data_IF_586867409492
#
_entry.id   IF_586867409492
#
_cell.length_a   1.000
_cell.length_b   1.000
_cell.length_c   1.000
_cell.angle_alpha   90.00
_cell.angle_beta   90.00
_cell.angle_gamma   90.00
#
_symmetry.space_group_name_H-M   'P 1'
#
loop_
_entity.id
_entity.type
_entity.pdbx_description
1 polymer ?
#
# COMPACT_ATOMS: atom_id res chain seq x y z
N UNK A 1 17.87 -14.80 -21.58
CA UNK A 1 16.95 -13.90 -22.90
C UNK A 1 16.44 -12.32 -22.33
N UNK A 2 16.38 -11.52 -23.38
CA UNK A 2 15.81 -10.48 -22.61
C UNK A 2 14.50 -10.42 -21.51
N UNK A 3 13.82 -11.43 -21.85
CA UNK A 3 12.54 -11.79 -20.97
C UNK A 3 13.13 -11.66 -19.05
N UNK A 4 14.09 -12.69 -19.02
CA UNK A 4 14.60 -12.96 -18.08
C UNK A 4 15.07 -11.57 -17.45
N UNK A 5 15.91 -10.81 -18.18
CA UNK A 5 16.54 -9.63 -17.72
C UNK A 5 15.43 -8.50 -16.87
N UNK A 6 14.20 -8.29 -17.64
CA UNK A 6 13.51 -7.41 -17.12
C UNK A 6 12.69 -7.68 -15.65
N UNK A 7 12.47 -9.38 -15.92
CA UNK A 7 11.88 -9.41 -14.79
C UNK A 7 13.02 -9.35 -13.58
N UNK A 8 14.40 -9.32 -13.76
CA UNK A 8 14.92 -9.11 -12.39
C UNK A 8 15.37 -7.69 -12.30
N UNK A 9 15.03 -6.72 -13.02
CA UNK A 9 15.68 -5.14 -12.75
C UNK A 9 14.21 -4.57 -12.21
N UNK A 10 12.62 -5.42 -12.67
CA UNK A 10 11.69 -5.31 -12.24
C UNK A 10 11.75 -6.27 -10.22
N UNK A 11 12.30 -6.79 -10.13
CA UNK A 11 12.72 -7.62 -8.97
C UNK A 11 13.02 -6.40 -8.00
N UNK A 12 14.21 -5.54 -8.60
CA UNK A 12 15.50 -4.58 -7.92
C UNK A 12 14.69 -3.93 -7.80
N UNK A 13 13.47 -3.06 -8.54
CA UNK A 13 13.06 -2.20 -8.37
C UNK A 13 11.80 -1.96 -7.33
N UNK A 14 11.13 -3.59 -7.34
CA UNK A 14 9.93 -3.44 -6.28
C UNK A 14 10.39 -3.78 -4.93
N UNK A 15 10.99 -4.66 -4.79
CA UNK A 15 12.32 -5.02 -3.41
C UNK A 15 12.02 -4.52 -2.73
N UNK A 16 12.57 -2.71 -2.47
CA UNK A 16 12.75 -1.22 -2.29
C UNK A 16 11.43 -1.30 -1.27
N UNK A 17 10.47 -1.16 -2.40
CA UNK A 17 9.08 -0.97 -2.43
C UNK A 17 8.25 -1.81 -1.25
N UNK A 18 8.53 -3.16 -1.07
CA UNK A 18 8.29 -4.16 -0.09
C UNK A 18 8.67 -3.64 0.86
N UNK A 19 10.27 -2.99 1.31
CA UNK A 19 10.09 -2.53 2.72
C UNK A 19 9.18 -2.02 3.64
N UNK A 20 8.13 -1.24 2.24
CA UNK A 20 6.84 -0.56 3.15
C UNK A 20 6.29 -1.20 3.30
N UNK A 21 5.92 -2.58 2.62
CA UNK A 21 4.98 -3.97 2.87
C UNK A 21 5.77 -5.05 3.50
N UNK A 22 6.62 -4.92 4.51
CA UNK A 22 7.21 -6.14 5.15
C UNK A 22 6.57 -7.54 4.54
N UNK A 23 7.13 -8.34 3.92
CA UNK A 23 7.00 -9.72 3.34
C UNK A 23 7.93 -10.85 3.75
N UNK A 24 7.42 -11.39 4.96
CA UNK A 24 7.70 -11.88 6.35
C UNK A 24 8.97 -13.27 5.48
N UNK A 25 8.70 -13.12 4.22
CA UNK A 25 9.63 -14.70 4.16
C UNK A 25 10.92 -14.06 3.63
N UNK A 26 11.35 -12.88 3.69
CA UNK A 26 12.50 -12.21 3.03
C UNK A 26 13.64 -11.76 4.73
N UNK A 27 12.62 -11.66 5.62
CA UNK A 27 13.13 -11.08 6.37
C UNK A 27 13.73 -12.26 7.40
N UNK A 28 14.60 -13.19 7.65
CA UNK A 28 15.89 -14.13 7.98
C UNK A 28 15.86 -13.83 9.84
N UNK A 29 14.99 -13.06 10.14
CA UNK A 29 15.61 -11.83 11.88
C UNK A 29 14.92 -13.14 12.44
N UNK A 30 15.90 -13.90 13.71
CA UNK A 30 15.36 -14.10 14.74
C UNK A 30 14.45 -13.08 15.54
N UNK A 31 14.06 -11.90 15.59
CA UNK A 31 14.02 -11.07 16.26
C UNK A 31 12.85 -10.47 15.70
N UNK A 32 11.67 -11.12 15.10
CA UNK A 32 10.68 -10.96 14.28
C UNK A 32 8.99 -11.46 15.31
N UNK A 33 8.93 -10.18 16.91
CA UNK A 33 8.03 -10.12 17.11
C UNK A 33 6.56 -10.70 15.99
N UNK A 34 5.76 -11.61 16.61
CA UNK A 34 4.68 -11.67 15.30
C UNK A 34 3.90 -10.51 15.64
N UNK A 35 3.79 -9.86 14.86
CA UNK A 35 3.05 -8.62 14.33
C UNK A 35 1.77 -9.08 14.15
N UNK A 36 1.06 -8.65 15.29
CA UNK A 36 -0.28 -8.92 15.43
C UNK A 36 -1.65 -7.78 15.07
N UNK A 37 -2.70 -8.33 14.69
CA UNK A 37 -3.75 -7.28 14.02
C UNK A 37 -3.94 -6.28 15.10
N UNK A 38 -4.12 -7.01 16.26
CA UNK A 38 -4.65 -6.22 17.68
C UNK A 38 -3.11 -5.54 18.05
N UNK A 39 -2.37 -5.49 17.76
CA UNK A 39 -1.52 -4.39 17.95
C UNK A 39 -1.03 -3.70 16.83
N UNK A 40 -1.60 -3.96 15.62
CA UNK A 40 -1.77 -2.75 14.71
C UNK A 40 -2.79 -1.95 14.85
N UNK A 41 -4.10 -2.31 15.85
CA UNK A 41 -5.34 -1.45 15.95
C UNK A 41 -5.16 -0.83 17.19
N UNK A 42 -4.41 -1.28 18.16
CA UNK A 42 -3.59 -0.39 19.14
C UNK A 42 -3.10 0.67 19.06
N UNK A 43 -1.99 0.52 17.95
CA UNK A 43 -1.45 1.82 17.09
C UNK A 43 -2.43 2.59 16.46
N UNK A 44 -3.23 1.94 15.65
CA UNK A 44 -4.00 2.90 14.86
C UNK A 44 -4.95 3.84 15.88
N UNK A 45 -5.57 3.56 16.73
CA UNK A 45 -6.09 3.93 18.24
C UNK A 45 -5.67 5.20 18.00
N UNK A 46 -4.28 5.19 18.43
CA UNK A 46 -3.58 6.72 18.89
C UNK A 46 -3.43 7.71 18.02
N UNK A 47 -3.35 7.24 16.32
CA UNK A 47 -2.81 8.20 15.18
C UNK A 47 -4.37 8.59 14.69
N UNK A 48 -5.58 7.50 14.98
CA UNK A 48 -6.92 7.88 13.81
C UNK A 48 -7.60 9.06 14.99
N UNK A 49 -7.95 9.70 14.67
CA UNK A 49 -9.34 10.44 15.21
C UNK A 49 -10.74 10.73 14.72
N UNK A 50 -11.85 11.32 15.31
CA UNK A 50 -12.95 11.53 14.41
C UNK A 50 -13.92 10.77 13.98
N UNK A 51 -14.15 11.16 12.72
CA UNK A 51 -14.56 9.51 11.59
C UNK A 51 -13.90 8.56 10.98
N UNK A 52 -12.49 8.66 11.11
CA UNK A 52 -11.55 7.77 10.60
C UNK A 52 -11.03 6.73 11.86
N UNK A 53 -11.44 7.39 12.89
CA UNK A 53 -11.16 6.37 14.06
C UNK A 53 -12.55 5.17 14.72
N UNK A 54 -13.97 6.12 14.50
CA UNK A 54 -14.89 5.25 14.51
C UNK A 54 -15.54 4.38 13.21
N UNK A 55 -14.84 4.64 12.47
CA UNK A 55 -15.02 4.22 10.86
C UNK A 55 -13.90 2.71 10.89
N UNK A 56 -12.79 3.25 11.10
CA UNK A 56 -11.06 1.99 10.68
C UNK A 56 -11.26 0.80 12.41
N UNK A 57 -12.34 1.50 13.26
CA UNK A 57 -12.05 1.16 14.74
C UNK A 57 -11.91 -0.35 15.12
N UNK A 58 -12.03 -1.57 13.85
CA UNK A 58 -11.47 -2.88 13.57
C UNK A 58 -10.92 -3.09 12.47
N UNK A 59 -10.65 -2.08 11.60
CA UNK A 59 -10.22 -2.27 10.14
C UNK A 59 -8.67 -1.55 10.61
N UNK A 60 -7.78 -2.38 9.60
CA UNK A 60 -6.31 -1.87 9.71
C UNK A 60 -6.38 -0.80 8.55
N UNK A 61 -6.06 0.53 8.57
CA UNK A 61 -6.25 1.97 7.48
C UNK A 61 -5.45 1.49 6.00
N UNK A 62 -4.53 0.84 6.22
CA UNK A 62 -3.70 -0.12 5.31
C UNK A 62 -4.60 -0.60 4.56
N UNK A 63 -5.55 -1.90 4.71
CA UNK A 63 -6.55 -2.43 3.81
C UNK A 63 -7.67 -1.72 3.81
N UNK A 64 -8.14 -0.31 4.21
CA UNK A 64 -8.91 0.72 3.69
C UNK A 64 -8.46 1.28 2.42
N UNK A 65 -7.53 1.79 2.35
CA UNK A 65 -6.31 2.58 1.52
C UNK A 65 -6.02 1.64 0.50
N UNK A 66 -5.80 0.34 0.55
CA UNK A 66 -5.32 -0.62 -0.62
C UNK A 66 -6.59 -0.91 -1.82
N UNK A 67 -7.88 -1.13 -0.77
CA UNK A 67 -9.25 -1.17 -1.46
C UNK A 67 -9.49 -0.11 -2.22
N UNK A 68 -9.40 1.09 -1.41
CA UNK A 68 -9.51 2.09 -2.20
C UNK A 68 -9.14 2.49 -3.62
N UNK A 69 -7.50 1.94 -3.57
CA UNK A 69 -6.78 2.01 -4.87
C UNK A 69 -7.27 1.21 -5.34
N UNK A 70 -7.49 0.26 -5.76
CA UNK A 70 -7.65 -1.56 -6.30
C UNK A 70 -9.26 -0.49 -7.16
N UNK A 71 -10.01 -0.06 -6.37
CA UNK A 71 -11.60 0.23 -6.26
C UNK A 71 -10.86 1.49 -7.80
N UNK A 72 -10.26 2.43 -7.64
CA UNK A 72 -9.90 3.56 -8.67
C UNK A 72 -9.28 3.25 -9.56
N UNK A 73 -8.51 2.49 -9.27
CA UNK A 73 -7.32 1.36 -10.65
C UNK A 73 -8.74 1.18 -11.53
N UNK A 74 -9.26 0.02 -10.75
CA UNK A 74 -10.77 -0.42 -11.84
C UNK A 74 -11.39 0.25 -12.08
N UNK A 75 -11.76 1.36 -12.26
CA UNK A 75 -12.85 2.49 -12.58
C UNK A 75 -14.01 2.47 -11.54
N UNK A 76 -13.96 1.44 -10.64
CA UNK A 76 -14.99 1.29 -9.14
C UNK A 76 -15.36 2.48 -8.52
N UNK A 77 -13.85 3.35 -8.69
CA UNK A 77 -13.86 4.22 -7.67
C UNK A 77 -15.50 5.65 -7.82
N UNK A 78 -16.13 5.34 -7.04
CA UNK A 78 -17.34 6.28 -6.44
C UNK A 78 -17.42 6.58 -5.18
N UNK A 79 -16.35 6.06 -3.95
CA UNK A 79 -16.53 6.21 -3.01
C UNK A 79 -17.12 6.98 -2.75
N UNK A 80 -17.75 7.29 -1.73
CA UNK A 80 -17.87 8.54 -1.22
C UNK A 80 -17.33 9.44 0.18
N UNK A 81 -16.22 8.02 0.39
CA UNK A 81 -15.22 8.69 1.33
C UNK A 81 -14.58 9.83 1.54
N UNK A 82 -14.50 10.57 3.12
CA UNK A 82 -14.51 11.83 2.74
C UNK A 82 -12.54 12.64 2.56
N UNK A 83 -12.62 13.28 1.94
CA UNK A 83 -11.69 13.61 1.26
C UNK A 83 -10.40 13.48 1.99
N UNK A 84 -10.37 13.38 3.51
CA UNK A 84 -9.23 13.35 4.45
C UNK A 84 -8.69 12.17 4.13
N UNK A 85 -9.65 11.13 4.20
CA UNK A 85 -9.15 9.86 3.83
C UNK A 85 -8.60 9.35 2.34
N UNK A 86 -8.77 10.20 1.52
CA UNK A 86 -8.30 10.08 -0.06
C UNK A 86 -6.93 11.18 -0.04
N UNK A 87 -6.60 11.94 0.72
CA UNK A 87 -5.74 12.75 0.43
C UNK A 87 -4.62 12.36 0.42
N UNK A 88 -4.02 11.02 0.79
CA UNK A 88 -2.70 10.54 0.89
C UNK A 88 -2.71 9.48 -0.36
N UNK A 89 -3.79 9.06 -0.81
CA UNK A 89 -4.12 8.95 -2.13
C UNK A 89 -3.88 9.36 -3.46
N UNK A 90 -4.00 10.31 -3.31
CA UNK A 90 -2.99 11.96 -4.45
C UNK A 90 -1.79 11.25 -4.79
N UNK A 91 -1.46 9.88 -5.59
CA UNK A 91 0.14 9.51 -6.11
C UNK A 91 -0.52 9.99 -7.63
N UNK A 92 -0.19 11.59 -8.24
CA UNK A 92 0.03 12.05 -9.19
C UNK A 92 0.97 10.51 -9.61
N UNK A 93 0.63 9.84 -10.32
CA UNK A 93 1.52 9.54 -11.48
C UNK A 93 1.43 9.80 -13.02
N UNK A 94 2.51 10.59 -12.71
CA UNK A 94 2.86 10.94 -14.55
C UNK A 94 2.78 9.86 -14.85
N UNK A 95 1.73 9.30 -16.11
CA UNK A 95 2.32 8.74 -16.98
C UNK A 95 3.30 9.00 -18.18
N UNK A 96 4.91 8.33 -17.94
CA UNK A 96 5.65 9.40 -18.44
C UNK A 96 5.52 7.98 -19.97
N UNK A 97 4.98 8.63 -20.39
CA UNK A 97 4.90 8.27 -22.12
C UNK A 97 6.16 7.45 -22.25
N UNK A 98 6.68 6.03 -22.76
CA UNK A 98 7.59 5.58 -23.00
C UNK A 98 8.21 5.71 -24.65
N UNK A 99 8.71 6.50 -24.61
CA UNK A 99 9.14 7.41 -25.70
C UNK A 99 10.43 6.08 -26.71
N UNK A 100 10.12 5.31 -27.01
CA UNK A 100 10.64 4.03 -28.03
C UNK A 100 11.06 4.64 -28.77
N UNK A 101 12.17 5.64 -29.36
CA UNK A 101 12.89 5.68 -30.55
C UNK A 101 13.19 4.71 -31.64
N UNK A 102 12.87 4.07 -32.38
CA UNK A 102 13.10 3.31 -33.98
C UNK A 102 14.70 3.12 -33.80
#
# INVERSE_FOLDING_TARGET
>A
SKQIQVVQEFEQFILPQLYVFCNRDFVKEKRNQEFTLQQYLNRQRIVLHGYEARTLKNIPKLLYVICERLLRVCGCGGSTAPPHLLAPLEISYTVGTPSFTS
#
